data_IF_597246414170
#
_entry.id   IF_597246414170
#
_cell.length_a   1.000
_cell.length_b   1.000
_cell.length_c   1.000
_cell.angle_alpha   90.00
_cell.angle_beta   90.00
_cell.angle_gamma   90.00
#
_symmetry.space_group_name_H-M   'P 1'
#
loop_
_entity.id
_entity.type
_entity.pdbx_description
1 polymer ?
#
# COMPACT_ATOMS: atom_id res chain seq x y z
N UNK A 1 2.81 -46.54 57.73
CA UNK A 1 3.16 -46.73 55.90
C UNK A 1 1.82 -46.84 55.01
N UNK A 2 2.19 -46.12 53.95
CA UNK A 2 1.60 -46.15 52.52
C UNK A 2 0.26 -44.32 52.38
N UNK A 3 1.38 -43.65 52.49
CA UNK A 3 0.09 -42.67 51.50
C UNK A 3 -0.21 -42.72 49.80
N UNK A 4 -1.03 -42.58 49.20
CA UNK A 4 -1.20 -42.42 47.95
C UNK A 4 -1.83 -41.04 47.41
N UNK A 5 -1.54 -39.75 46.86
CA UNK A 5 -1.21 -39.11 45.73
C UNK A 5 -2.54 -38.71 45.15
N UNK A 6 -2.24 -37.11 44.94
CA UNK A 6 -3.09 -36.56 44.06
C UNK A 6 -3.01 -36.95 42.56
N UNK A 7 -3.62 -37.20 41.59
CA UNK A 7 -3.73 -36.91 39.88
C UNK A 7 -5.15 -35.85 39.57
N UNK A 8 -4.64 -35.08 38.66
CA UNK A 8 -6.02 -34.55 38.13
C UNK A 8 -5.91 -35.19 36.08
N UNK A 9 -6.57 -35.17 35.62
CA UNK A 9 -6.52 -34.20 34.14
C UNK A 9 -7.55 -33.30 33.67
N UNK A 10 -7.17 -32.45 33.44
CA UNK A 10 -7.95 -31.88 32.56
C UNK A 10 -8.53 -32.03 30.98
N UNK A 11 -10.00 -31.63 31.17
CA UNK A 11 -10.87 -31.89 29.66
C UNK A 11 -11.59 -30.62 29.37
N UNK A 12 -10.53 -29.62 29.08
CA UNK A 12 -11.29 -28.29 28.33
C UNK A 12 -11.72 -28.58 26.84
N UNK A 13 -12.95 -28.59 26.54
CA UNK A 13 -13.94 -29.08 25.19
C UNK A 13 -14.31 -27.66 25.02
N UNK A 14 -14.52 -27.33 24.08
CA UNK A 14 -15.82 -26.15 23.51
C UNK A 14 -14.96 -24.44 23.11
N UNK A 15 -15.51 -24.02 22.21
CA UNK A 15 -16.26 -24.24 20.96
C UNK A 15 -15.67 -23.45 19.76
N UNK A 16 -16.02 -23.36 18.33
CA UNK A 16 -16.69 -22.72 17.22
C UNK A 16 -17.59 -21.57 17.38
N UNK A 17 -16.97 -20.28 16.95
CA UNK A 17 -17.84 -19.45 17.60
C UNK A 17 -18.50 -19.60 15.72
N UNK A 18 -19.62 -20.16 15.72
CA UNK A 18 -20.53 -19.39 14.15
C UNK A 18 -21.73 -18.39 14.59
N UNK A 19 -21.45 -17.41 14.17
CA UNK A 19 -22.53 -16.44 14.33
C UNK A 19 -23.93 -16.58 13.69
N UNK A 20 -24.54 -16.05 14.46
CA UNK A 20 -25.89 -15.68 14.03
C UNK A 20 -26.91 -14.86 15.27
N UNK A 21 -27.59 -13.75 15.15
CA UNK A 21 -28.91 -13.62 15.83
C UNK A 21 -28.67 -12.97 17.08
N UNK A 22 -29.27 -11.65 17.23
CA UNK A 22 -30.19 -11.13 17.91
C UNK A 22 -30.23 -11.04 19.50
N UNK A 23 -29.35 -10.28 20.19
CA UNK A 23 -29.56 -9.54 21.83
C UNK A 23 -29.05 -8.62 21.84
N UNK A 24 -30.24 -7.37 22.06
CA UNK A 24 -29.79 -6.19 22.87
C UNK A 24 -29.02 -6.10 23.99
N UNK A 25 -27.69 -5.74 24.01
CA UNK A 25 -26.52 -5.79 24.98
C UNK A 25 -26.06 -4.25 24.95
N UNK A 26 -26.48 -3.45 25.80
CA UNK A 26 -26.45 -1.97 26.18
C UNK A 26 -24.93 -2.33 26.86
N UNK A 27 -23.58 -2.63 26.45
CA UNK A 27 -22.39 -2.86 26.68
C UNK A 27 -21.54 -2.53 25.66
N UNK A 28 -21.96 -1.76 24.23
CA UNK A 28 -20.76 -1.80 23.22
C UNK A 28 -20.23 -0.08 23.75
N UNK A 29 -18.78 -0.95 24.32
CA UNK A 29 -18.28 0.43 24.78
C UNK A 29 -17.80 1.07 23.34
N UNK A 30 -18.05 2.80 23.65
CA UNK A 30 -18.36 3.81 22.45
C UNK A 30 -17.17 3.36 21.92
N UNK A 31 -17.71 3.73 20.37
CA UNK A 31 -16.67 3.35 19.17
C UNK A 31 -15.05 4.27 19.87
N UNK A 32 -14.11 3.91 19.75
CA UNK A 32 -13.04 4.64 19.84
C UNK A 32 -12.81 5.97 18.78
N UNK A 33 -13.13 5.75 17.71
CA UNK A 33 -12.88 6.38 16.65
C UNK A 33 -14.02 6.70 16.05
N UNK A 34 -14.56 8.20 15.72
CA UNK A 34 -15.38 8.60 15.06
C UNK A 34 -15.42 8.52 13.42
N UNK A 35 -14.23 8.50 12.98
CA UNK A 35 -14.02 7.73 11.42
C UNK A 35 -12.05 7.67 11.15
N UNK A 36 -11.72 7.34 10.40
CA UNK A 36 -10.36 6.81 9.68
C UNK A 36 -10.63 8.21 8.76
N UNK A 37 -9.48 8.20 8.62
CA UNK A 37 -8.71 9.07 7.69
C UNK A 37 -7.44 8.25 7.06
N UNK A 38 -7.57 7.95 5.59
CA UNK A 38 -6.45 7.69 5.06
C UNK A 38 -5.33 8.23 4.19
N UNK A 39 -4.11 8.57 3.95
CA UNK A 39 -3.55 8.89 2.76
C UNK A 39 -2.09 7.88 2.37
N UNK A 40 -2.23 8.37 1.11
CA UNK A 40 -1.12 7.01 0.82
C UNK A 40 -1.26 7.14 -0.77
N UNK A 41 -1.13 5.94 -1.48
CA UNK A 41 -0.83 5.59 -2.66
C UNK A 41 -1.82 4.48 -3.18
N UNK A 42 -1.30 3.23 -4.14
CA UNK A 42 -2.49 2.32 -4.68
C UNK A 42 -2.51 1.53 -3.05
N UNK A 43 -1.47 0.95 -2.41
CA UNK A 43 -1.89 -0.04 -1.37
C UNK A 43 -2.76 0.74 -0.84
N UNK A 44 -3.26 1.62 -0.49
CA UNK A 44 -4.39 2.76 0.50
C UNK A 44 -5.78 2.75 -0.21
N UNK A 45 -5.56 2.30 -1.63
CA UNK A 45 -7.01 3.09 -2.82
C UNK A 45 -7.49 2.63 -2.79
N UNK A 46 -8.57 3.08 -2.83
CA UNK A 46 -10.39 2.07 -2.76
C UNK A 46 -10.81 2.66 -3.50
N UNK A 47 -10.39 3.02 -4.30
CA UNK A 47 -11.68 2.99 -5.94
C UNK A 47 -11.15 4.88 -6.85
N UNK A 48 -10.15 5.73 -6.25
CA UNK A 48 -9.82 6.53 -7.37
C UNK A 48 -10.15 6.88 -8.50
N UNK A 49 -9.12 5.25 -9.40
CA UNK A 49 -9.65 5.62 -10.64
C UNK A 49 -10.72 4.58 -11.40
N UNK A 50 -11.60 4.15 -10.55
CA UNK A 50 -12.66 3.42 -10.39
C UNK A 50 -13.89 4.66 -11.57
N UNK A 51 -13.49 4.58 -12.56
CA UNK A 51 -14.25 5.64 -13.13
C UNK A 51 -14.02 5.20 -15.13
N UNK A 52 -14.80 5.44 -15.77
CA UNK A 52 -14.50 5.38 -17.30
C UNK A 52 -14.37 3.58 -17.81
N UNK A 53 -13.12 3.36 -18.43
CA UNK A 53 -12.78 2.37 -18.93
C UNK A 53 -12.40 1.11 -17.72
N UNK A 54 -11.79 1.76 -16.72
CA UNK A 54 -11.11 0.67 -15.24
C UNK A 54 -13.01 0.52 -14.71
N UNK A 55 -13.77 1.20 -14.58
CA UNK A 55 -15.19 0.85 -14.21
C UNK A 55 -15.79 -0.19 -14.61
N UNK A 56 -15.50 0.19 -15.90
CA UNK A 56 -16.12 -0.64 -17.14
C UNK A 56 -15.80 -1.96 -17.01
N UNK A 57 -14.34 -2.35 -16.84
CA UNK A 57 -13.20 -3.68 -16.99
C UNK A 57 -13.32 -4.05 -15.32
N UNK A 58 -14.42 -3.66 -14.40
CA UNK A 58 -14.44 -4.22 -13.38
C UNK A 58 -13.33 -3.96 -12.06
N UNK A 59 -12.25 -3.48 -12.51
CA UNK A 59 -11.59 -2.55 -11.63
C UNK A 59 -11.83 -1.49 -10.83
N UNK A 60 -10.33 -0.99 -10.36
CA UNK A 60 -11.04 0.02 -9.22
C UNK A 60 -9.98 0.27 -8.22
N UNK A 61 -9.17 -1.49 -8.00
CA UNK A 61 -8.42 -1.39 -6.85
C UNK A 61 -7.41 -2.02 -7.40
N UNK A 62 -6.54 -1.83 -7.02
CA UNK A 62 -4.52 -2.30 -6.73
C UNK A 62 -4.89 -3.63 -6.17
N UNK A 63 -5.53 -4.38 -6.83
CA UNK A 63 -5.81 -5.98 -6.27
C UNK A 63 -6.43 -7.38 -6.88
N UNK A 64 -6.94 -8.29 -6.52
CA UNK A 64 -8.16 -9.02 -7.42
C UNK A 64 -8.89 -8.22 -6.91
N UNK A 65 -9.86 -7.69 -7.66
CA UNK A 65 -11.18 -6.90 -7.43
C UNK A 65 -12.43 -7.90 -7.66
N UNK A 66 -13.06 -7.91 -6.97
CA UNK A 66 -14.22 -8.90 -6.07
C UNK A 66 -15.47 -7.91 -7.50
N UNK A 67 -16.12 -9.72 -7.50
CA UNK A 67 -17.31 -9.12 -8.41
C UNK A 67 -18.27 -8.43 -7.84
N UNK A 68 -18.40 -8.70 -6.31
CA UNK A 68 -19.26 -7.44 -5.95
C UNK A 68 -18.36 -6.09 -5.30
N UNK A 69 -18.16 -5.00 -6.10
CA UNK A 69 -17.30 -3.51 -5.26
C UNK A 69 -17.23 -3.31 -4.07
N UNK A 70 -18.77 -3.79 -3.06
CA UNK A 70 -18.77 -3.75 -2.16
C UNK A 70 -17.94 -4.68 -0.86
N UNK A 71 -17.21 -5.70 -1.82
CA UNK A 71 -16.62 -6.64 -0.66
C UNK A 71 -14.61 -5.96 -0.54
N UNK A 72 -14.56 -5.73 0.87
CA UNK A 72 -13.48 -5.42 1.06
C UNK A 72 -12.28 -6.11 0.91
N UNK A 73 -11.28 -5.52 0.01
CA UNK A 73 -9.86 -6.52 -0.62
C UNK A 73 -8.52 -5.21 -0.35
N UNK A 74 -8.82 -3.90 -0.19
CA UNK A 74 -7.72 -3.52 0.55
C UNK A 74 -7.26 -3.25 2.11
N UNK A 75 -6.60 -3.26 2.69
CA UNK A 75 -6.02 -3.50 3.87
C UNK A 75 -6.52 -2.59 5.14
N UNK A 76 -7.01 -0.96 4.10
CA UNK A 76 -7.60 0.18 4.82
C UNK A 76 -9.30 0.04 4.98
N UNK A 77 -9.99 -0.97 4.16
CA UNK A 77 -11.10 -1.43 4.40
C UNK A 77 -11.43 -2.23 5.55
N UNK A 78 -10.66 -3.23 5.56
CA UNK A 78 -10.56 -4.50 6.92
C UNK A 78 -10.38 -3.82 7.95
N UNK A 79 -9.69 -2.46 7.86
CA UNK A 79 -8.87 -2.36 9.00
C UNK A 79 -10.29 -1.21 9.42
N UNK A 80 -10.86 -0.51 8.61
CA UNK A 80 -12.53 0.55 9.33
C UNK A 80 -13.62 -0.39 9.70
N UNK A 81 -13.70 -1.75 8.97
CA UNK A 81 -14.74 -2.84 9.63
C UNK A 81 -14.20 -3.11 10.65
N UNK A 82 -12.89 -3.47 11.00
CA UNK A 82 -12.47 -4.13 12.03
C UNK A 82 -12.92 -3.13 13.45
N UNK A 83 -12.68 -1.52 13.06
CA UNK A 83 -12.76 -0.50 14.29
C UNK A 83 -14.40 -0.06 14.18
N UNK A 84 -15.30 -0.69 13.32
CA UNK A 84 -16.54 0.03 13.60
C UNK A 84 -16.51 1.29 13.02
N UNK A 85 -16.10 2.15 11.86
CA UNK A 85 -16.47 3.17 11.52
C UNK A 85 -16.49 2.48 10.15
N UNK A 86 -16.93 4.08 9.29
CA UNK A 86 -17.71 3.94 7.87
C UNK A 86 -16.48 3.15 7.40
N UNK A 87 -17.09 2.44 5.84
CA UNK A 87 -16.12 2.24 5.17
C UNK A 87 -15.78 3.24 4.32
N UNK A 88 -14.13 3.17 3.70
CA UNK A 88 -13.39 4.46 2.77
C UNK A 88 -13.75 4.66 1.84
N UNK A 89 -14.07 5.18 1.54
CA UNK A 89 -14.81 5.91 -0.09
C UNK A 89 -13.27 6.87 -0.21
N UNK A 90 -13.68 7.12 -1.88
CA UNK A 90 -12.43 7.83 -2.20
C UNK A 90 -12.77 9.34 -2.27
N UNK A 91 -11.74 10.11 -1.79
CA UNK A 91 -12.00 11.72 -1.41
C UNK A 91 -12.07 12.25 -3.08
N UNK A 92 -10.88 11.64 -4.35
CA UNK A 92 -11.29 12.41 -5.57
C UNK A 92 -11.56 11.25 -6.77
N UNK A 93 -12.35 10.88 -7.73
CA UNK A 93 -12.30 10.01 -8.42
C UNK A 93 -12.03 10.56 -9.99
N UNK A 94 -11.20 10.60 -10.83
CA UNK A 94 -10.97 10.96 -12.25
C UNK A 94 -9.80 10.17 -12.88
N UNK A 95 -9.81 10.49 -14.29
CA UNK A 95 -8.40 10.47 -15.27
C UNK A 95 -8.28 11.77 -16.17
N UNK A 96 -7.20 11.28 -16.23
CA UNK A 96 -6.66 12.56 -17.33
C UNK A 96 -5.78 12.17 -18.21
N UNK A 97 -6.41 10.51 -18.89
CA UNK A 97 -6.05 10.23 -19.91
C UNK A 97 -6.27 9.83 -21.48
N UNK A 98 -6.39 9.07 -22.12
CA UNK A 98 -7.20 9.09 -23.76
C UNK A 98 -8.25 9.14 -23.39
N UNK A 99 -8.94 10.17 -24.27
CA UNK A 99 -10.19 10.01 -24.24
C UNK A 99 -11.10 9.24 -24.96
N UNK A 100 -10.60 8.60 -26.43
CA UNK A 100 -10.78 7.52 -27.20
C UNK A 100 -10.34 6.30 -26.62
N UNK A 101 -10.00 5.89 -25.64
CA UNK A 101 -9.61 4.86 -24.91
C UNK A 101 -10.63 5.22 -23.29
N UNK A 102 -11.87 5.78 -23.32
CA UNK A 102 -12.49 5.91 -22.12
C UNK A 102 -11.25 6.40 -20.50
N UNK A 103 -10.78 6.82 -21.02
CA UNK A 103 -9.61 7.24 -19.56
C UNK A 103 -9.21 8.37 -19.72
N UNK A 104 -10.08 9.31 -20.48
CA UNK A 104 -10.43 10.92 -19.98
C UNK A 104 -11.84 10.83 -19.26
N UNK A 105 -11.59 11.51 -17.62
CA UNK A 105 -13.29 11.21 -17.12
C UNK A 105 -12.45 12.84 -16.36
N UNK A 106 -13.54 13.39 -16.12
CA UNK A 106 -13.79 14.66 -15.24
C UNK A 106 -13.25 14.60 -13.55
N UNK A 107 -12.19 15.39 -13.27
CA UNK A 107 -11.56 15.24 -11.30
C UNK A 107 -13.58 15.85 -10.88
N UNK A 108 -13.98 14.81 -10.02
CA UNK A 108 -14.61 15.02 -9.21
C UNK A 108 -14.26 14.75 -7.93
N UNK A 109 -14.27 15.55 -6.54
CA UNK A 109 -14.05 15.33 -5.34
C UNK A 109 -15.19 15.64 -4.64
N UNK A 110 -15.47 14.20 -3.63
CA UNK A 110 -16.40 14.12 -2.49
C UNK A 110 -15.63 14.38 -0.95
N UNK A 111 -16.16 15.84 -0.52
CA UNK A 111 -15.74 16.46 0.13
C UNK A 111 -16.18 14.95 1.69
N UNK A 112 -17.30 14.61 1.71
CA UNK A 112 -17.52 13.29 2.49
C UNK A 112 -16.81 12.22 2.51
N UNK A 113 -15.57 11.86 2.00
CA UNK A 113 -15.23 10.30 1.74
C UNK A 113 -13.14 11.21 2.14
N UNK A 114 -13.11 10.29 2.93
CA UNK A 114 -11.86 10.67 4.32
C UNK A 114 -10.66 9.97 3.74
N UNK A 115 -10.75 9.24 2.38
CA UNK A 115 -9.52 8.40 1.87
C UNK A 115 -9.28 8.34 1.09
N UNK A 116 -7.66 9.76 0.85
CA UNK A 116 -7.15 10.30 -0.12
C UNK A 116 -6.24 9.26 -0.63
N UNK A 117 -5.81 8.79 -0.69
CA UNK A 117 -4.96 7.79 -1.00
C UNK A 117 -4.90 7.46 -3.30
N UNK A 118 -4.17 7.65 -3.26
CA UNK A 118 -4.20 7.37 -5.22
C UNK A 118 -3.18 6.88 -5.87
N UNK A 119 -3.60 5.70 -6.72
CA UNK A 119 -2.63 5.00 -7.14
C UNK A 119 -1.34 5.79 -7.74
N UNK A 120 -0.18 5.53 -7.87
CA UNK A 120 0.88 5.92 -8.48
C UNK A 120 1.57 7.53 -7.56
N UNK A 121 0.84 8.07 -6.67
CA UNK A 121 1.06 8.73 -5.42
C UNK A 121 2.38 9.10 -4.86
N UNK A 122 3.24 9.78 -5.12
CA UNK A 122 4.39 10.33 -4.26
C UNK A 122 4.02 10.85 -2.73
N UNK A 123 5.41 11.00 -2.11
CA UNK A 123 5.60 11.36 -1.15
C UNK A 123 5.34 13.43 -1.18
N UNK A 124 5.91 13.75 -2.14
CA UNK A 124 5.89 14.77 -3.12
C UNK A 124 5.87 15.55 -4.12
N UNK A 125 6.74 15.24 -4.83
CA UNK A 125 6.15 14.93 -6.46
C UNK A 125 5.04 14.51 -7.30
N UNK A 126 4.72 15.57 -8.14
CA UNK A 126 2.96 14.42 -8.40
C UNK A 126 2.96 13.95 -9.85
N UNK A 127 4.38 13.52 -10.22
CA UNK A 127 4.84 12.52 -10.97
C UNK A 127 5.24 11.52 -10.59
N UNK A 128 4.32 10.39 -10.19
CA UNK A 128 4.89 9.24 -10.75
C UNK A 128 3.80 8.39 -11.50
N UNK A 129 3.88 7.02 -10.96
CA UNK A 129 3.50 6.05 -12.12
C UNK A 129 2.35 6.11 -12.52
N UNK A 130 1.97 6.06 -13.83
CA UNK A 130 0.73 6.24 -14.17
C UNK A 130 0.34 7.55 -14.93
N UNK A 131 1.11 8.63 -14.39
CA UNK A 131 1.11 9.82 -14.44
C UNK A 131 0.96 10.52 -15.89
N UNK A 132 0.31 11.20 -16.55
CA UNK A 132 0.34 11.24 -18.06
C UNK A 132 1.68 12.02 -18.49
N UNK A 133 2.48 12.65 -17.84
CA UNK A 133 3.82 13.22 -17.79
C UNK A 133 5.16 12.56 -18.24
N UNK A 134 4.60 11.02 -17.63
CA UNK A 134 5.41 10.06 -18.20
C UNK A 134 5.59 9.99 -19.76
N UNK A 135 4.78 9.88 -20.10
CA UNK A 135 4.37 9.35 -21.59
C UNK A 135 4.01 8.03 -21.47
N UNK A 136 4.12 7.45 -22.84
CA UNK A 136 3.48 6.20 -23.40
C UNK A 136 2.14 5.60 -22.85
N UNK A 137 2.82 4.59 -22.25
CA UNK A 137 0.94 4.00 -21.41
C UNK A 137 0.73 4.77 -20.38
N UNK A 138 1.25 5.35 -19.66
CA UNK A 138 0.79 6.41 -18.92
C UNK A 138 0.13 7.53 -19.31
N UNK A 139 0.41 8.17 -20.30
CA UNK A 139 -0.37 9.22 -21.15
C UNK A 139 -1.78 8.37 -21.69
N UNK A 140 -1.30 7.10 -22.04
CA UNK A 140 -2.75 6.49 -22.38
C UNK A 140 -3.88 6.43 -20.97
N UNK A 141 -3.24 6.24 -19.70
CA UNK A 141 -4.26 6.26 -18.83
C UNK A 141 -4.39 7.18 -17.87
N UNK A 142 -3.31 8.01 -17.87
CA UNK A 142 -3.46 9.28 -17.49
C UNK A 142 -4.03 9.59 -15.62
N UNK A 143 -3.36 8.61 -14.82
CA UNK A 143 -3.82 8.46 -13.80
C UNK A 143 -3.20 9.97 -12.71
N UNK A 144 -4.04 10.61 -11.42
CA UNK A 144 -3.84 12.00 -11.64
C UNK A 144 -2.60 11.86 -9.95
N UNK A 145 -2.33 11.04 -9.57
CA UNK A 145 -0.83 10.51 -8.38
C UNK A 145 -0.84 11.76 -7.85
N UNK A 146 -2.14 12.42 -7.29
CA UNK A 146 -2.04 13.40 -6.35
C UNK A 146 -1.07 12.89 -4.84
N UNK A 147 -0.16 13.81 -5.13
CA UNK A 147 1.08 13.73 -3.89
C UNK A 147 0.81 13.46 -2.12
N UNK A 148 1.13 12.79 -1.56
CA UNK A 148 0.91 13.04 -0.26
C UNK A 148 0.65 14.22 0.62
N UNK A 149 1.69 15.16 0.27
CA UNK A 149 1.59 16.81 0.60
C UNK A 149 0.29 17.58 -0.01
N UNK A 150 -0.44 17.03 -1.18
CA UNK A 150 -1.46 18.02 -1.68
C UNK A 150 -2.53 16.90 -0.97
N UNK A 151 -2.58 15.63 -1.03
CA UNK A 151 -4.10 14.79 -0.27
C UNK A 151 -3.61 15.20 1.23
N UNK A 152 -2.95 15.79 2.12
CA UNK A 152 -2.96 16.11 3.46
C UNK A 152 -3.21 17.42 3.29
N UNK A 153 -2.93 18.31 2.47
CA UNK A 153 -3.25 19.82 2.33
C UNK A 153 -5.01 19.88 1.91
N UNK A 154 -5.19 18.92 1.40
CA UNK A 154 -6.94 18.79 0.55
C UNK A 154 -7.40 18.76 1.85
N UNK A 155 -7.56 17.43 2.79
CA UNK A 155 -8.26 17.03 4.01
C UNK A 155 -8.27 18.57 5.26
N UNK A 156 -6.47 19.18 5.25
CA UNK A 156 -6.85 20.27 6.37
C UNK A 156 -7.63 21.84 5.76
N UNK A 157 -7.87 21.62 4.12
CA UNK A 157 -8.39 22.85 3.67
C UNK A 157 -10.16 22.40 3.87
N UNK A 158 -11.17 21.48 4.03
CA UNK A 158 -11.67 21.11 4.63
C UNK A 158 -11.96 20.73 6.17
N UNK A 159 -11.02 20.50 6.43
CA UNK A 159 -11.24 20.35 8.06
C UNK A 159 -10.95 21.66 8.94
N UNK A 160 -10.87 22.89 8.18
CA UNK A 160 -10.57 23.69 8.93
C UNK A 160 -9.29 24.14 9.37
N UNK A 161 -8.39 23.44 8.64
CA UNK A 161 -7.25 23.64 9.24
C UNK A 161 -5.97 22.50 10.37
N UNK A 162 -7.01 21.57 10.76
CA UNK A 162 -6.98 20.71 11.79
C UNK A 162 -7.55 19.24 12.10
N UNK A 163 -6.78 18.58 12.45
CA UNK A 163 -7.38 17.21 12.32
C UNK A 163 -8.59 17.12 14.26
N UNK A 164 -9.55 16.59 14.04
CA UNK A 164 -10.44 16.38 15.37
C UNK A 164 -9.61 15.75 16.84
N UNK A 165 -8.67 14.74 16.11
CA UNK A 165 -8.57 14.39 16.99
C UNK A 165 -8.63 13.16 17.54
N UNK A 166 -10.02 12.90 16.98
CA UNK A 166 -11.30 11.70 17.17
C UNK A 166 -10.74 10.93 16.27
N UNK A 167 -10.43 11.12 15.11
CA UNK A 167 -9.89 10.04 14.19
C UNK A 167 -8.91 9.01 14.38
N UNK A 168 -8.64 7.65 13.88
CA UNK A 168 -7.56 6.91 13.17
C UNK A 168 -7.06 7.56 11.90
N UNK A 169 -5.78 8.08 11.60
CA UNK A 169 -5.35 8.63 10.48
C UNK A 169 -4.14 7.47 10.38
N UNK A 170 -4.16 6.68 9.05
CA UNK A 170 -3.47 5.87 8.39
C UNK A 170 -2.71 6.24 7.14
N UNK A 171 -1.04 6.30 7.18
CA UNK A 171 -0.27 7.23 6.31
C UNK A 171 0.52 5.85 5.85
N UNK A 172 0.74 5.80 4.69
CA UNK A 172 1.37 4.36 4.03
C UNK A 172 1.66 5.08 2.25
N UNK A 173 3.21 5.47 1.87
CA UNK A 173 3.56 5.91 0.82
C UNK A 173 4.95 5.92 0.88
N UNK A 174 5.55 6.00 -0.24
CA UNK A 174 7.38 5.93 -1.14
C UNK A 174 7.20 4.90 -2.00
N UNK A 175 6.57 4.13 -1.70
CA UNK A 175 6.67 2.83 -2.92
C UNK A 175 6.49 3.54 -4.55
N UNK A 176 5.96 4.51 -4.56
CA UNK A 176 6.13 5.20 -6.15
C UNK A 176 7.05 5.70 -6.47
N UNK A 177 7.58 6.35 -5.14
CA UNK A 177 8.93 6.56 -5.63
C UNK A 177 10.32 5.88 -5.35
N UNK A 178 10.39 4.78 -4.78
CA UNK A 178 11.01 3.64 -5.58
C UNK A 178 11.02 2.93 -6.65
N UNK A 179 9.73 2.94 -7.09
CA UNK A 179 9.24 2.54 -8.65
C UNK A 179 10.28 3.60 -9.18
N UNK A 180 9.78 5.37 -9.19
CA UNK A 180 10.65 5.78 -10.07
C UNK A 180 12.04 6.21 -10.18
N UNK A 181 12.52 6.04 -8.96
CA UNK A 181 14.16 5.74 -8.92
C UNK A 181 15.04 4.48 -9.78
N UNK A 182 14.18 3.44 -9.39
CA UNK A 182 14.38 2.29 -9.65
C UNK A 182 14.65 2.02 -11.70
N UNK A 183 13.43 2.98 -12.33
CA UNK A 183 13.47 3.27 -13.80
C UNK A 183 14.51 4.17 -13.51
N UNK A 184 14.65 5.44 -13.18
CA UNK A 184 15.47 6.23 -13.16
C UNK A 184 16.84 5.71 -13.10
N UNK A 185 17.05 4.85 -12.49
CA UNK A 185 18.85 4.11 -11.99
C UNK A 185 18.71 2.88 -13.21
N UNK A 186 17.72 2.18 -13.93
CA UNK A 186 17.33 1.28 -14.93
C UNK A 186 18.23 1.83 -15.94
N UNK A 187 17.38 2.87 -16.36
CA UNK A 187 17.61 4.31 -17.46
C UNK A 187 18.95 4.82 -17.94
N UNK A 188 19.63 5.16 -17.00
CA UNK A 188 21.25 5.72 -16.89
C UNK A 188 21.95 4.45 -16.97
N UNK A 189 21.73 3.51 -16.57
CA UNK A 189 22.93 2.53 -17.02
C UNK A 189 22.33 2.13 -18.32
N UNK A 190 21.51 1.87 -18.89
CA UNK A 190 21.42 1.72 -19.84
C UNK A 190 21.68 2.33 -21.02
N UNK A 191 21.13 3.78 -20.86
CA UNK A 191 21.69 4.65 -21.57
C UNK A 191 23.38 4.73 -21.72
N UNK A 192 24.25 4.34 -20.71
CA UNK A 192 25.60 4.47 -20.46
C UNK A 192 26.37 3.38 -21.51
N UNK A 193 25.06 2.36 -21.60
CA UNK A 193 25.34 1.05 -22.28
C UNK A 193 25.22 0.82 -23.44
N UNK A 194 24.16 2.21 -24.24
CA UNK A 194 24.03 2.34 -25.12
C UNK A 194 25.24 3.02 -26.30
N UNK A 195 25.90 4.42 -25.41
CA UNK A 195 26.80 4.94 -25.52
C UNK A 195 28.69 4.31 -25.57
N UNK A 196 28.35 3.04 -24.69
CA UNK A 196 29.96 3.00 -24.72
C UNK A 196 30.05 1.57 -24.27
N UNK A 197 28.99 0.99 -24.13
CA UNK A 197 28.84 -0.48 -24.24
C UNK A 197 29.09 -0.93 -22.77
N UNK A 198 29.68 -2.30 -22.28
CA UNK A 198 29.46 -2.64 -20.66
C UNK A 198 30.24 -1.95 -19.63
N UNK A 199 31.39 -1.36 -20.56
CA UNK A 199 32.21 -0.87 -19.61
C UNK A 199 31.87 0.23 -19.47
N UNK A 200 31.30 1.33 -20.04
CA UNK A 200 30.97 2.12 -19.59
C UNK A 200 29.10 2.24 -18.72
N UNK A 201 28.27 1.12 -18.86
CA UNK A 201 27.16 1.11 -18.03
C UNK A 201 27.80 0.32 -16.58
N UNK A 202 28.92 -0.07 -16.37
CA UNK A 202 29.56 -0.98 -15.18
C UNK A 202 30.07 0.22 -14.52
N UNK A 203 30.70 1.37 -15.33
CA UNK A 203 31.54 2.53 -14.60
C UNK A 203 30.20 3.77 -14.28
N UNK A 204 28.91 3.59 -14.70
CA UNK A 204 28.06 4.69 -14.21
C UNK A 204 26.98 3.80 -12.95
N UNK A 205 26.88 2.92 -13.15
CA UNK A 205 26.21 1.91 -12.49
C UNK A 205 26.32 2.27 -10.70
N UNK A 206 27.56 2.61 -10.35
CA UNK A 206 27.60 2.91 -8.79
C UNK A 206 27.13 4.61 -8.56
N UNK A 207 27.50 5.57 -9.24
CA UNK A 207 26.76 6.79 -9.25
C UNK A 207 25.32 6.58 -9.55
N UNK A 208 25.07 6.08 -10.31
CA UNK A 208 23.39 6.35 -10.36
C UNK A 208 22.50 5.46 -9.00
N UNK A 209 22.94 4.41 -8.79
CA UNK A 209 22.38 3.53 -7.87
C UNK A 209 22.33 4.43 -6.10
N UNK A 210 23.90 5.28 -5.90
CA UNK A 210 24.03 6.49 -4.89
C UNK A 210 23.01 7.63 -4.74
N UNK A 211 22.69 8.08 -6.18
CA UNK A 211 22.00 8.93 -6.29
C UNK A 211 20.61 8.69 -6.10
N UNK A 212 19.69 7.43 -6.87
CA UNK A 212 19.03 6.73 -6.35
C UNK A 212 18.44 6.16 -4.64
N UNK A 213 19.10 5.76 -3.98
CA UNK A 213 19.48 5.37 -2.29
C UNK A 213 19.17 7.39 -1.98
N UNK A 214 19.56 8.14 -2.41
CA UNK A 214 19.79 9.89 -1.78
C UNK A 214 18.46 9.74 -2.02
N UNK A 215 17.95 9.84 -3.11
CA UNK A 215 16.82 10.45 -3.42
C UNK A 215 15.80 9.57 -2.59
N UNK A 216 16.22 8.64 -2.20
CA UNK A 216 14.63 7.60 -1.23
C UNK A 216 14.83 7.71 0.26
N UNK A 217 16.46 8.22 0.74
CA UNK A 217 16.28 9.15 1.75
C UNK A 217 15.68 10.28 2.44
N UNK A 218 15.77 11.08 1.13
CA UNK A 218 14.88 12.49 1.08
C UNK A 218 13.57 11.85 1.10
N UNK A 219 12.69 11.65 0.12
CA UNK A 219 11.80 11.28 0.37
C UNK A 219 11.00 11.09 1.84
N UNK A 220 11.94 9.74 2.32
CA UNK A 220 11.43 9.32 3.64
C UNK A 220 11.34 10.16 5.00
N UNK A 221 12.55 10.92 4.84
CA UNK A 221 12.32 12.36 5.47
C UNK A 221 11.47 13.52 5.50
N UNK A 222 11.71 13.42 3.90
CA UNK A 222 10.10 14.34 3.55
C UNK A 222 8.67 13.89 4.26
N UNK A 223 8.33 12.56 4.09
CA UNK A 223 7.45 12.15 4.34
C UNK A 223 6.84 11.98 6.13
N UNK A 224 8.44 11.79 6.95
CA UNK A 224 8.27 12.47 8.11
C UNK A 224 7.83 13.41 8.73
N UNK A 225 8.58 14.34 8.00
CA UNK A 225 8.46 15.99 8.21
C UNK A 225 6.60 16.45 7.90
N UNK A 226 6.52 15.63 7.04
CA UNK A 226 5.12 15.69 6.33
C UNK A 226 3.52 15.70 7.83
N UNK A 227 3.90 14.26 8.00
CA UNK A 227 3.42 13.76 9.34
C UNK A 227 3.38 14.48 10.49
N UNK A 228 4.75 14.68 11.05
CA UNK A 228 5.24 15.50 12.53
C UNK A 228 4.45 16.89 11.54
N UNK A 229 4.89 17.77 11.04
CA UNK A 229 4.52 19.06 10.64
C UNK A 229 2.63 19.52 10.39
N UNK A 230 2.44 18.43 9.20
CA UNK A 230 1.17 18.61 8.79
C UNK A 230 -0.05 17.58 9.43
N UNK A 231 0.18 16.81 9.94
CA UNK A 231 -0.69 15.70 10.71
C UNK A 231 -1.01 15.58 12.34
N UNK A 232 0.39 15.79 12.91
CA UNK A 232 0.57 15.39 14.29
C UNK A 232 0.59 17.05 15.04
N UNK A 233 1.21 17.96 14.63
CA UNK A 233 1.24 19.40 14.92
C UNK A 233 -0.23 19.47 14.42
N UNK A 234 -1.16 19.20 13.81
CA UNK A 234 -2.08 19.96 13.22
C UNK A 234 -3.72 18.86 14.01
N UNK A 235 -3.29 18.19 15.54
CA UNK A 235 -4.40 18.06 15.93
C UNK A 235 -4.46 16.28 16.31
N UNK A 236 -3.64 15.56 15.03
CA UNK A 236 -4.14 14.23 14.96
C UNK A 236 -3.52 13.64 16.24
N UNK A 237 -3.94 12.32 16.86
CA UNK A 237 -4.03 11.64 18.19
C UNK A 237 -3.35 10.45 17.82
N UNK A 238 -4.01 9.81 16.61
CA UNK A 238 -3.79 8.49 16.50
C UNK A 238 -3.41 8.52 14.96
N UNK A 239 -1.96 8.52 14.75
CA UNK A 239 -1.37 8.52 13.24
C UNK A 239 -0.37 7.30 13.77
N UNK A 240 -0.63 5.87 12.09
CA UNK A 240 -0.35 5.05 12.24
C UNK A 240 0.52 5.09 10.38
N UNK A 241 1.71 5.16 11.02
CA UNK A 241 2.54 4.90 9.66
C UNK A 241 3.13 3.70 9.07
N UNK A 242 3.30 3.47 8.27
CA UNK A 242 2.86 2.16 7.66
C UNK A 242 4.44 2.32 6.96
N UNK A 243 5.46 1.89 7.21
CA UNK A 243 7.13 1.97 6.38
C UNK A 243 7.04 0.79 5.05
N UNK A 244 7.55 1.14 4.19
CA UNK A 244 7.82 0.72 2.92
C UNK A 244 8.07 -0.86 3.15
N UNK A 245 6.93 -1.35 2.81
CA UNK A 245 7.32 -3.29 2.41
C UNK A 245 8.76 -3.86 1.64
N UNK A 246 9.21 -4.57 1.53
CA UNK A 246 10.48 -4.88 0.87
C UNK A 246 10.52 -5.36 -0.47
N UNK A 247 10.17 -4.24 -1.01
CA UNK A 247 10.24 -4.18 -2.54
C UNK A 247 10.92 -5.27 -2.89
N UNK A 248 11.92 -5.17 -2.64
CA UNK A 248 13.47 -5.78 -3.46
C UNK A 248 12.85 -7.59 -3.27
N UNK A 249 12.28 -7.97 -2.59
CA UNK A 249 11.42 -9.72 -2.69
C UNK A 249 9.95 -9.98 -3.32
N UNK A 250 9.49 -8.48 -4.02
CA UNK A 250 8.52 -8.83 -4.59
C UNK A 250 8.65 -9.19 -6.29
N UNK A 251 8.33 -9.78 -6.85
CA UNK A 251 7.89 -9.71 -8.28
C UNK A 251 9.03 -8.29 -9.09
N UNK A 252 8.15 -7.31 -8.92
CA UNK A 252 8.87 -6.27 -9.40
C UNK A 252 10.61 -6.42 -9.26
N UNK A 253 10.55 -6.53 -8.16
CA UNK A 253 12.66 -6.86 -7.57
C UNK A 253 12.69 -7.93 -8.59
N UNK A 254 12.42 -9.01 -9.02
CA UNK A 254 12.68 -10.27 -9.75
C UNK A 254 13.46 -9.71 -10.76
N UNK A 255 11.89 -9.13 -11.58
CA UNK A 255 11.95 -8.53 -12.91
C UNK A 255 13.04 -7.43 -13.40
N UNK A 256 13.31 -6.52 -13.06
CA UNK A 256 14.24 -5.62 -12.18
C UNK A 256 16.01 -6.49 -12.52
N UNK A 257 15.75 -6.86 -11.36
CA UNK A 257 17.27 -7.91 -11.47
C UNK A 257 17.47 -8.86 -13.00
N UNK A 258 16.51 -9.60 -13.59
CA UNK A 258 16.71 -10.00 -14.59
C UNK A 258 17.12 -9.36 -15.78
N UNK A 259 16.88 -7.99 -16.02
CA UNK A 259 16.78 -6.54 -16.75
C UNK A 259 18.45 -6.10 -16.58
N UNK A 260 18.33 -6.28 -15.55
CA UNK A 260 20.13 -5.53 -14.93
C UNK A 260 20.43 -6.33 -13.53
N UNK A 261 21.24 -7.02 -13.86
CA UNK A 261 21.44 -7.63 -12.54
C UNK A 261 22.09 -7.06 -11.23
N UNK A 262 21.85 -6.91 -10.19
CA UNK A 262 22.41 -6.25 -9.14
C UNK A 262 21.14 -5.36 -8.70
N UNK A 263 19.78 -5.03 -9.32
CA UNK A 263 18.81 -4.11 -9.26
C UNK A 263 18.18 -4.59 -8.37
N UNK A 264 18.01 -5.70 -7.68
CA UNK A 264 17.36 -5.98 -6.65
C UNK A 264 18.00 -5.52 -5.26
N UNK A 265 19.61 -5.35 -5.24
CA UNK A 265 20.39 -4.84 -4.00
C UNK A 265 19.86 -3.60 -3.79
N UNK A 266 19.67 -2.64 -5.17
CA UNK A 266 20.03 -1.27 -5.30
C UNK A 266 18.24 -0.87 -4.69
N UNK A 267 17.15 -1.77 -5.15
CA UNK A 267 15.86 -1.57 -4.57
C UNK A 267 16.21 -1.68 -2.98
N UNK A 268 16.54 -2.40 -2.48
CA UNK A 268 16.81 -3.33 -0.52
C UNK A 268 17.43 -1.73 -0.20
N UNK A 269 18.39 -1.24 -0.68
CA UNK A 269 19.47 -0.34 -0.23
C UNK A 269 18.20 1.09 -0.41
N UNK A 270 17.31 1.25 -1.69
CA UNK A 270 16.50 2.28 -1.23
C UNK A 270 15.87 2.06 -0.31
N UNK A 271 14.77 0.92 -0.13
CA UNK A 271 13.87 0.97 0.56
C UNK A 271 14.02 0.84 2.17
N UNK A 272 15.76 0.34 2.29
CA UNK A 272 16.37 0.50 3.88
C UNK A 272 16.45 2.42 3.94
N UNK A 273 17.19 2.85 2.89
CA UNK A 273 16.92 4.39 3.43
C UNK A 273 16.08 5.07 3.26
N UNK A 274 15.04 4.83 2.65
CA UNK A 274 13.81 5.36 2.81
C UNK A 274 13.01 5.29 4.27
N UNK A 275 13.22 3.95 4.52
CA UNK A 275 12.62 3.63 6.35
C UNK A 275 13.47 4.02 7.24
N UNK A 276 15.15 4.10 7.29
CA UNK A 276 15.76 5.15 8.21
C UNK A 276 15.39 6.49 8.25
N UNK A 277 15.28 6.77 7.13
CA UNK A 277 15.14 8.23 7.20
C UNK A 277 13.65 8.78 7.44
N UNK A 278 12.58 8.14 7.53
CA UNK A 278 11.01 7.82 8.32
C UNK A 278 11.42 7.64 9.52
N UNK A 279 11.90 6.63 9.96
CA UNK A 279 12.16 6.13 11.41
C UNK A 279 12.80 7.33 12.25
N UNK A 280 14.10 7.82 11.53
CA UNK A 280 15.11 8.95 12.20
C UNK A 280 14.12 9.98 12.35
N UNK A 281 13.34 10.49 10.99
CA UNK A 281 12.45 12.23 11.29
C UNK A 281 11.54 11.98 12.11
N UNK A 282 10.51 10.82 12.37
CA UNK A 282 9.82 10.57 13.56
C UNK A 282 10.17 10.06 14.57
N UNK A 283 11.26 10.23 15.08
CA UNK A 283 11.69 10.25 16.42
C UNK A 283 11.35 10.95 17.50
N UNK A 284 11.19 12.60 17.60
CA UNK A 284 11.20 13.75 17.65
C UNK A 284 9.92 13.70 18.02
N UNK A 285 8.72 13.19 17.62
CA UNK A 285 7.21 12.70 17.73
C UNK A 285 7.14 11.66 18.85
N UNK A 286 5.94 12.26 19.52
CA UNK A 286 5.62 11.29 20.51
C UNK A 286 4.76 9.93 19.93
N UNK A 287 5.70 8.76 20.33
CA UNK A 287 4.79 7.42 20.40
C UNK A 287 3.63 7.22 20.37
N UNK A 288 2.95 7.98 21.91
CA UNK A 288 1.14 8.28 22.29
C UNK A 288 0.76 8.99 20.95
N UNK A 289 1.39 9.59 20.09
CA UNK A 289 0.34 10.04 18.81
C UNK A 289 0.92 9.71 17.59
N UNK A 290 2.13 8.87 17.40
CA UNK A 290 2.65 8.61 15.56
C UNK A 290 2.98 6.86 16.44
N UNK A 291 2.09 5.85 15.60
CA UNK A 291 2.87 4.50 15.42
C UNK A 291 3.30 4.16 14.53
N UNK A 292 4.74 4.03 14.14
CA UNK A 292 5.45 3.61 13.27
C UNK A 292 5.32 1.93 13.15
N UNK A 293 4.06 1.31 11.87
CA UNK A 293 4.48 -0.09 11.71
C UNK A 293 5.53 -0.60 10.78
N UNK A 294 6.38 -1.39 10.92
CA UNK A 294 7.30 -2.25 10.27
C UNK A 294 7.18 -3.36 9.21
N UNK A 295 6.31 -2.99 8.15
CA UNK A 295 5.84 -3.63 7.09
C UNK A 295 7.29 -4.12 6.27
N UNK A 296 8.40 -3.89 6.45
CA UNK A 296 9.53 -3.76 5.56
C UNK A 296 9.73 -5.43 6.38
N UNK A 297 9.71 -5.75 7.70
CA UNK A 297 10.53 -7.15 8.36
C UNK A 297 9.36 -8.00 8.04
N UNK A 298 7.87 -7.51 7.89
CA UNK A 298 7.16 -8.12 7.92
C UNK A 298 6.85 -8.53 7.00
N UNK A 299 6.96 -8.27 5.82
CA UNK A 299 7.05 -8.95 4.14
C UNK A 299 8.06 -9.62 3.87
N UNK A 300 9.30 -9.07 4.67
CA UNK A 300 10.72 -10.63 4.03
C UNK A 300 10.59 -11.35 4.73
N UNK A 301 9.79 -11.45 6.00
CA UNK A 301 9.42 -12.91 6.82
C UNK A 301 8.42 -13.87 6.06
N UNK A 302 7.12 -13.44 5.76
CA UNK A 302 6.18 -13.41 4.49
C UNK A 302 6.45 -14.33 3.62
N UNK A 303 8.07 -13.59 2.79
CA UNK A 303 8.16 -14.56 1.42
C UNK A 303 9.30 -15.46 1.86
N UNK A 304 9.85 -15.18 3.23
CA UNK A 304 10.91 -16.23 4.17
C UNK A 304 10.50 -17.58 4.33
N UNK A 305 9.29 -17.20 4.99
CA UNK A 305 8.43 -18.46 6.48
C UNK A 305 6.77 -18.35 5.28
N UNK A 306 6.45 -18.41 4.03
CA UNK A 306 5.23 -18.36 3.32
C UNK A 306 4.55 -19.00 4.11
N UNK A 307 5.07 -20.86 4.57
CA UNK A 307 3.90 -21.32 5.22
C UNK A 307 3.14 -21.11 6.65
N UNK A 308 4.41 -20.42 7.64
CA UNK A 308 3.65 -19.52 8.60
C UNK A 308 2.54 -18.74 8.59
N UNK A 309 2.34 -18.12 7.31
CA UNK A 309 1.46 -16.81 7.38
C UNK A 309 0.59 -17.51 6.38
N UNK A 310 0.63 -18.94 5.98
CA UNK A 310 -0.58 -19.43 5.21
C UNK A 310 -0.42 -19.15 3.61
N UNK A 311 0.41 -18.80 2.99
CA UNK A 311 0.73 -18.60 1.99
C UNK A 311 0.57 -19.37 0.70
N UNK A 312 0.36 -19.27 -0.32
CA UNK A 312 1.04 -20.82 -1.37
C UNK A 312 1.67 -20.54 -2.26
N UNK A 313 1.77 -19.21 -2.18
CA UNK A 313 2.97 -18.38 -3.63
C UNK A 313 3.41 -16.67 -2.85
N UNK A 314 4.70 -16.73 -3.12
CA UNK A 314 4.85 -15.35 -2.76
C UNK A 314 6.15 -15.22 -4.41
N UNK A 315 6.08 -15.28 -4.89
CA UNK A 315 6.97 -15.04 -5.77
C UNK A 315 6.79 -15.41 -7.60
N UNK A 316 5.51 -15.31 -7.59
CA UNK A 316 4.31 -14.92 -8.81
C UNK A 316 2.93 -14.28 -8.89
N UNK A 317 2.70 -13.56 -9.68
CA UNK A 317 1.49 -13.01 -9.66
C UNK A 317 0.35 -13.65 -9.57
N UNK A 318 -1.05 -13.06 -8.94
CA UNK A 318 -2.25 -13.83 -8.77
C UNK A 318 -2.93 -13.17 -10.43
N UNK A 319 -2.63 -12.72 -10.67
CA UNK A 319 -3.55 -11.74 -12.00
C UNK A 319 -2.12 -11.83 -13.03
N UNK A 320 -3.28 -12.69 -14.17
CA UNK A 320 -2.76 -13.25 -15.46
C UNK A 320 -2.52 -11.49 -16.41
N UNK A 321 -1.32 -11.03 -15.94
CA UNK A 321 -1.07 -9.81 -16.73
C UNK A 321 -0.91 -9.91 -18.44
N UNK A 322 -0.98 -11.30 -18.63
CA UNK A 322 -1.15 -11.87 -20.15
C UNK A 322 -2.75 -11.82 -20.32
N UNK A 323 -3.78 -11.93 -19.62
CA UNK A 323 -4.68 -12.34 -19.91
C UNK A 323 -5.65 -11.05 -19.87
N UNK A 324 -7.08 -10.92 -20.82
CA UNK A 324 -6.98 -11.57 -22.00
C UNK A 324 -6.49 -11.74 -22.86
N UNK A 325 -4.82 -11.20 -23.58
CA UNK A 325 -4.10 -10.47 -23.93
C UNK A 325 -3.80 -9.34 -24.76
N UNK A 326 -3.24 -8.05 -24.02
CA UNK A 326 -2.52 -8.39 -22.91
C UNK A 326 -3.89 -7.67 -21.99
N UNK A 327 -3.51 -8.20 -20.53
CA UNK A 327 -4.16 -7.24 -19.73
C UNK A 327 -4.77 -5.88 -20.23
N UNK A 328 -5.22 -5.60 -20.02
CA UNK A 328 -6.07 -3.86 -20.82
C UNK A 328 -5.21 -3.15 -20.56
N UNK A 329 -4.43 -3.21 -19.15
CA UNK A 329 -3.59 -2.07 -18.51
C UNK A 329 -2.33 -2.84 -17.80
N UNK A 330 -1.99 -4.01 -17.78
CA UNK A 330 -0.86 -4.69 -17.23
C UNK A 330 -0.66 -4.53 -15.87
N UNK A 331 -1.79 -4.08 -15.06
CA UNK A 331 -1.55 -3.97 -13.88
C UNK A 331 -3.13 -4.46 -12.99
N UNK A 332 -2.89 -4.87 -11.74
CA UNK A 332 -3.98 -5.76 -11.15
C UNK A 332 -5.53 -4.10 -11.09
N UNK A 333 -4.70 -2.96 -11.57
CA UNK A 333 -6.42 -2.15 -11.37
C UNK A 333 -7.08 -2.66 -12.28
N UNK A 334 -6.93 -3.63 -13.54
CA UNK A 334 -8.45 -4.18 -13.71
C UNK A 334 -8.12 -5.64 -13.40
N UNK A 335 -7.54 -6.37 -12.43
CA UNK A 335 -7.73 -7.58 -11.89
C UNK A 335 -8.69 -8.33 -11.40
N UNK A 336 -9.66 -9.37 -12.25
CA UNK A 336 -10.77 -9.51 -11.32
C UNK A 336 -11.07 -11.26 -12.04
N UNK A 337 -11.97 -12.19 -11.41
CA UNK A 337 -11.93 -13.39 -11.76
C UNK A 337 -11.45 -13.90 -13.41
N UNK A 338 -11.70 -12.93 -14.38
CA UNK A 338 -12.08 -13.08 -15.69
C UNK A 338 -10.37 -13.11 -16.23
N UNK A 339 -9.21 -12.83 -15.28
CA UNK A 339 -8.11 -12.54 -16.00
C UNK A 339 -7.12 -13.17 -14.87
N UNK A 340 -7.87 -13.65 -13.58
CA UNK A 340 -6.24 -14.43 -12.78
C UNK A 340 -5.65 -15.56 -13.53
N UNK A 341 -4.61 -15.80 -13.25
CA UNK A 341 -3.44 -17.20 -13.39
C UNK A 341 -4.50 -18.44 -12.82
N UNK A 342 -3.99 -19.20 -13.67
CA UNK A 342 -4.30 -20.75 -13.91
C UNK A 342 -4.14 -21.12 -11.95
N UNK A 343 -5.28 -22.04 -11.40
CA UNK A 343 -5.25 -22.64 -9.92
C UNK A 343 -5.57 -21.57 -9.03
N UNK A 344 -5.79 -22.07 -7.88
CA UNK A 344 -6.08 -21.65 -6.78
C UNK A 344 -5.03 -20.42 -6.49
N UNK A 345 -5.80 -19.19 -6.77
CA UNK A 345 -4.94 -17.78 -6.59
C UNK A 345 -5.04 -17.08 -5.30
N UNK A 346 -6.05 -17.68 -4.15
CA UNK A 346 -6.75 -17.53 -2.95
C UNK A 346 -6.02 -16.92 -1.75
N UNK A 347 -4.24 -17.66 -2.13
CA UNK A 347 -3.16 -17.46 -0.82
C UNK A 347 -2.29 -17.10 -1.16
N UNK A 348 -2.45 -16.14 -2.25
CA UNK A 348 -0.88 -15.51 -3.11
C UNK A 348 -0.48 -14.13 -2.44
N UNK A 349 0.38 -14.08 -2.44
CA UNK A 349 1.24 -12.60 -2.01
C UNK A 349 0.82 -11.51 -2.66
N UNK A 350 0.99 -11.59 -4.05
CA UNK A 350 0.89 -10.57 -4.94
C UNK A 350 -0.22 -11.05 -5.57
N UNK A 351 -0.87 -9.82 -6.20
CA UNK A 351 -1.67 -9.48 -7.06
C UNK A 351 -1.24 -9.31 -8.32
N UNK A 352 -0.40 -8.35 -8.68
CA UNK A 352 0.55 -7.78 -10.00
C UNK A 352 2.31 -7.97 -9.33
N UNK A 353 3.15 -6.98 -10.06
CA UNK A 353 4.61 -6.90 -9.67
C UNK A 353 4.87 -6.44 -8.30
N UNK A 354 3.71 -5.98 -7.56
CA UNK A 354 3.98 -4.85 -6.15
C UNK A 354 2.67 -4.80 -5.42
N UNK A 355 1.76 -5.28 -6.05
CA UNK A 355 0.41 -4.93 -5.06
C UNK A 355 0.31 -5.99 -4.35
N UNK A 356 -0.53 -6.13 -3.53
CA UNK A 356 -0.96 -7.69 -2.66
C UNK A 356 -2.34 -8.11 -3.48
N UNK A 357 -2.40 -9.14 -3.04
CA UNK A 357 -3.79 -9.78 -3.45
C UNK A 357 -5.06 -9.19 -1.63
N UNK A 358 -5.74 -10.15 -2.06
CA UNK A 358 -7.08 -9.82 -1.11
C UNK A 358 -6.73 -10.51 0.20
N UNK A 359 -5.70 -11.27 0.18
CA UNK A 359 -5.14 -12.16 1.62
C UNK A 359 -3.73 -11.76 1.90
N UNK A 360 -3.19 -11.41 0.80
CA UNK A 360 -2.15 -10.19 1.21
C UNK A 360 -2.23 -8.61 2.31
N UNK A 361 -3.38 -8.09 1.22
CA UNK A 361 -4.07 -7.22 2.43
C UNK A 361 -4.84 -7.62 3.75
N UNK A 362 -4.60 -8.50 3.74
CA UNK A 362 -5.29 -9.32 5.01
C UNK A 362 -4.37 -9.46 6.16
N UNK A 363 -3.32 -10.31 5.53
CA UNK A 363 -1.96 -9.82 6.21
C UNK A 363 -1.33 -8.56 6.65
N UNK A 364 -1.45 -7.69 5.98
CA UNK A 364 -1.32 -6.12 6.30
C UNK A 364 -1.81 -5.38 6.74
N UNK A 365 -3.70 -6.18 7.50
CA UNK A 365 -4.51 -5.40 8.30
C UNK A 365 -4.06 -6.15 9.06
N UNK A 366 -4.08 -7.12 9.48
CA UNK A 366 -3.28 -7.55 10.30
C UNK A 366 -2.16 -7.35 11.47
N UNK A 367 -0.72 -6.94 10.44
CA UNK A 367 -0.09 -6.47 11.16
C UNK A 367 -0.54 -5.27 11.46
N UNK A 368 -1.16 -4.81 10.88
CA UNK A 368 -1.64 -2.64 11.56
C UNK A 368 -2.40 -2.96 12.81
N UNK A 369 -3.67 -3.79 12.96
CA UNK A 369 -4.46 -4.43 14.12
C UNK A 369 -3.78 -4.37 15.37
N UNK A 370 -2.76 -5.57 15.01
CA UNK A 370 -1.43 -5.99 16.10
C UNK A 370 -0.79 -4.81 16.57
N UNK A 371 -0.51 -3.89 15.46
CA UNK A 371 0.23 -3.00 16.28
C UNK A 371 -0.23 -2.35 16.91
N UNK A 372 -1.66 -1.97 16.95
CA UNK A 372 -2.68 -1.31 17.08
C UNK A 372 -3.25 -1.62 18.28
N UNK A 373 -3.31 -3.07 18.25
CA UNK A 373 -3.88 -3.65 19.61
C UNK A 373 -2.49 -3.47 20.60
N UNK A 374 -1.16 -3.76 20.52
CA UNK A 374 0.17 -3.21 20.87
C UNK A 374 0.48 -1.90 21.89
N UNK A 375 -0.18 -0.79 21.19
CA UNK A 375 -0.30 0.27 21.73
C UNK A 375 -1.36 1.33 22.48
N UNK A 376 -2.50 -0.38 23.23
CA UNK A 376 -3.65 -0.16 23.08
C UNK A 376 -4.61 1.10 22.64
N UNK A 377 -4.38 0.69 21.44
CA UNK A 377 -5.42 1.57 20.39
C UNK A 377 -6.58 0.80 19.40
N UNK A 378 -6.17 -0.29 20.15
CA UNK A 378 -7.33 -0.98 19.08
C UNK A 378 -8.21 -1.92 20.53
#
# INVERSE_FOLDING_TARGET
MRSFKILAPSLIAAAFLAACGGGSNDWQAPARYTSMISFGDSLSDVGTYRVGTVAALGGGRYSVNPADPRTATNWTELLAGQLGVSAPCPYQQGLDGSAAQGFSVPVVSNPACKNYAQGGARVTNPVGPGNKLLGGSSAILGQLTVPLVTQVSNHLGIAGGRFSGNELVTVMAGGNDAIIQTATYTGTVAAAAQSGGAAAAAAAAPAAATAAVTAMATAGAELASLVASQIASKGARYVVVVNLPNVSQSPYGALNDAGLPGTKVVIDSMVKAFNNALKNGLASTSSATVLQVDAYSASTDQVINPARYGLSNVTSTACNLASPKPNALGSSLVCNGSNLAAGDVSKYLFADQVHPTPYGNQLLAQLVSKALTDASWL
#
